data_IF_154493603495
#
_entry.id   IF_154493603495
#
_cell.length_a   1.000
_cell.length_b   1.000
_cell.length_c   1.000
_cell.angle_alpha   90.00
_cell.angle_beta   90.00
_cell.angle_gamma   90.00
#
_symmetry.space_group_name_H-M   'P 1'
#
loop_
_entity.id
_entity.type
_entity.pdbx_description
1 polymer ?
#
# COMPACT_ATOMS: atom_id res chain seq x y z
N UNK A 1 -25.29 -16.18 10.96
CA UNK A 1 -25.24 -14.87 11.79
C UNK A 1 -25.72 -14.64 11.00
N UNK A 2 -26.97 -13.34 11.16
CA UNK A 2 -27.80 -12.73 10.26
C UNK A 2 -27.26 -11.56 9.95
N UNK A 3 -26.82 -11.33 9.09
CA UNK A 3 -25.53 -10.36 8.33
C UNK A 3 -26.12 -8.81 9.20
N UNK A 4 -25.15 -8.04 9.17
CA UNK A 4 -25.68 -6.42 9.95
C UNK A 4 -26.04 -5.89 8.17
N UNK A 5 -26.99 -5.65 7.85
CA UNK A 5 -27.20 -5.14 6.67
C UNK A 5 -27.09 -3.44 6.84
N UNK A 6 -26.42 -2.59 8.10
CA UNK A 6 -25.90 -1.60 7.73
C UNK A 6 -24.47 -1.60 7.58
N UNK A 7 -23.54 -2.78 8.51
CA UNK A 7 -22.46 -2.58 8.30
C UNK A 7 -21.82 -3.74 6.46
N UNK A 8 -22.77 -4.46 6.29
CA UNK A 8 -22.49 -4.42 4.93
C UNK A 8 -22.77 -3.78 3.86
N UNK A 9 -23.37 -2.48 3.88
CA UNK A 9 -23.43 -1.63 3.18
C UNK A 9 -22.22 -0.65 3.15
N UNK A 10 -21.63 -0.55 4.98
CA UNK A 10 -20.54 0.27 5.48
C UNK A 10 -19.39 -0.18 3.72
N UNK A 11 -19.23 -1.63 4.64
CA UNK A 11 -18.35 -2.59 3.42
C UNK A 11 -18.40 -2.39 2.17
N UNK A 12 -19.07 -2.64 1.80
CA UNK A 12 -19.52 -2.44 0.27
C UNK A 12 -18.95 -0.78 -0.43
N UNK A 13 -19.16 -0.04 0.31
CA UNK A 13 -19.01 1.77 0.41
C UNK A 13 -17.44 1.66 0.56
N UNK A 14 -17.05 1.21 1.44
CA UNK A 14 -15.29 0.96 1.43
C UNK A 14 -14.66 0.64 0.51
N UNK A 15 -15.38 -0.85 0.15
CA UNK A 15 -14.55 -1.47 -1.69
C UNK A 15 -14.32 -0.31 -2.31
N UNK A 16 -15.38 0.43 -2.67
CA UNK A 16 -15.23 1.18 -3.74
C UNK A 16 -14.89 3.07 -3.37
N UNK A 17 -14.60 3.03 -2.15
CA UNK A 17 -14.23 4.86 -1.81
C UNK A 17 -15.87 5.35 -1.88
N UNK A 18 -16.91 4.77 -1.80
CA UNK A 18 -18.02 5.94 -1.74
C UNK A 18 -18.15 6.39 -0.52
N UNK A 19 -17.58 8.01 -0.66
CA UNK A 19 -17.49 9.02 0.76
C UNK A 19 -18.75 9.36 1.00
N UNK A 20 -20.25 9.36 -0.62
CA UNK A 20 -21.34 9.87 0.03
C UNK A 20 -22.22 8.33 0.74
N UNK A 21 -21.92 7.39 -0.03
CA UNK A 21 -22.61 6.22 0.95
C UNK A 21 -21.95 6.08 2.23
N UNK A 22 -20.66 6.00 2.95
CA UNK A 22 -20.16 6.36 4.18
C UNK A 22 -21.08 6.82 5.10
N UNK A 23 -20.69 8.27 4.28
CA UNK A 23 -21.81 8.92 5.25
C UNK A 23 -23.26 8.71 5.32
N UNK A 24 -24.15 8.50 4.38
CA UNK A 24 -25.28 8.18 4.71
C UNK A 24 -25.55 6.89 5.74
N UNK A 25 -24.64 5.85 5.29
CA UNK A 25 -24.53 4.74 6.64
C UNK A 25 -24.31 5.19 8.17
N UNK A 26 -23.31 6.06 8.17
CA UNK A 26 -23.16 6.78 9.23
C UNK A 26 -24.09 7.86 10.11
N UNK A 27 -24.99 8.42 8.54
CA UNK A 27 -26.19 9.58 8.82
C UNK A 27 -27.41 8.72 9.36
N UNK A 28 -27.67 7.70 9.31
CA UNK A 28 -28.56 6.42 9.43
C UNK A 28 -28.11 5.85 11.06
N UNK A 29 -27.17 6.22 11.75
CA UNK A 29 -27.12 6.46 12.89
C UNK A 29 -25.96 4.67 13.27
N UNK A 30 -25.17 4.44 12.45
CA UNK A 30 -24.20 3.26 12.55
C UNK A 30 -22.69 4.14 12.62
N UNK A 31 -22.60 3.71 13.74
CA UNK A 31 -21.11 4.18 14.60
C UNK A 31 -20.09 3.79 13.90
N UNK A 32 -19.07 5.49 13.90
CA UNK A 32 -18.08 5.34 13.41
C UNK A 32 -16.47 4.45 14.19
N UNK A 33 -17.00 4.88 15.87
CA UNK A 33 -16.43 4.12 16.52
C UNK A 33 -16.37 2.74 17.15
N UNK A 34 -17.34 2.14 17.34
CA UNK A 34 -17.79 0.81 17.71
C UNK A 34 -17.35 -0.34 16.97
N UNK A 35 -16.05 -0.79 17.64
CA UNK A 35 -15.53 -2.33 16.97
C UNK A 35 -16.88 -3.19 16.59
N UNK A 36 -16.65 -3.76 15.14
CA UNK A 36 -17.77 -4.72 14.36
C UNK A 36 -16.92 -5.98 14.69
N UNK A 37 -17.05 -7.22 14.67
CA UNK A 37 -16.23 -8.23 15.09
C UNK A 37 -14.53 -7.96 15.54
N UNK A 38 -14.88 -7.27 16.57
CA UNK A 38 -13.02 -6.55 16.73
C UNK A 38 -12.36 -6.16 16.68
N UNK A 39 -12.62 -5.18 15.09
CA UNK A 39 -12.28 -4.23 14.52
C UNK A 39 -12.76 -2.88 14.29
N UNK A 40 -12.11 -1.72 14.39
CA UNK A 40 -13.13 -0.23 14.15
C UNK A 40 -13.77 -0.16 12.59
N UNK A 41 -14.38 0.49 12.29
CA UNK A 41 -14.82 0.98 10.65
C UNK A 41 -13.61 1.23 10.18
N UNK A 42 -12.57 2.26 11.11
CA UNK A 42 -11.76 2.88 10.33
C UNK A 42 -10.51 1.80 9.96
N UNK A 43 -10.39 0.51 10.88
CA UNK A 43 -9.29 -0.55 11.05
C UNK A 43 -9.82 -1.15 9.21
N UNK A 44 -11.34 -1.52 9.19
CA UNK A 44 -11.72 -2.28 8.32
C UNK A 44 -11.15 -1.22 7.13
N UNK A 45 -11.56 -0.21 6.85
CA UNK A 45 -11.26 0.88 5.80
C UNK A 45 -9.39 1.32 5.14
N UNK A 46 -8.73 1.03 6.32
CA UNK A 46 -7.77 0.73 6.16
C UNK A 46 -6.92 -0.50 5.56
N UNK A 47 -7.92 -1.42 5.93
CA UNK A 47 -6.91 -2.70 5.68
C UNK A 47 -7.41 -3.37 4.65
N UNK A 48 -8.30 -2.90 3.58
CA UNK A 48 -9.07 -3.35 2.74
C UNK A 48 -7.98 -3.10 1.79
N UNK A 49 -8.16 -3.93 0.21
CA UNK A 49 -7.10 -4.29 -0.58
C UNK A 49 -7.00 -2.77 -1.96
N UNK A 50 -8.75 -1.86 -2.13
CA UNK A 50 -8.82 -1.29 -2.89
C UNK A 50 -8.39 -0.08 -2.56
N UNK A 51 -7.79 1.01 -3.19
CA UNK A 51 -6.66 2.15 -3.06
C UNK A 51 -7.13 3.28 -4.20
N UNK A 52 -7.94 4.28 -3.80
CA UNK A 52 -8.22 5.54 -4.57
C UNK A 52 -8.02 6.76 -4.47
N UNK A 53 -7.75 7.63 -5.31
CA UNK A 53 -7.74 9.33 -4.94
C UNK A 53 -8.70 9.73 -3.61
N UNK A 54 -9.97 8.65 -3.47
CA UNK A 54 -10.95 9.19 -2.90
C UNK A 54 -11.01 9.09 -1.27
N UNK A 55 -9.70 7.20 -1.03
CA UNK A 55 -9.08 6.75 0.30
C UNK A 55 -9.21 8.07 1.38
N UNK A 56 -8.66 9.33 1.45
CA UNK A 56 -8.03 9.94 2.53
C UNK A 56 -9.70 10.86 2.70
N UNK A 57 -10.56 11.12 1.90
CA UNK A 57 -11.68 11.79 2.04
C UNK A 57 -12.76 10.96 3.06
N UNK A 58 -12.27 9.24 2.44
CA UNK A 58 -12.71 8.47 3.13
C UNK A 58 -12.57 8.50 5.39
N UNK A 59 -11.18 8.39 4.79
CA UNK A 59 -10.32 8.69 6.15
C UNK A 59 -11.10 9.69 6.84
N UNK A 60 -10.71 10.74 6.30
CA UNK A 60 -11.10 11.98 7.29
C UNK A 60 -12.30 12.04 7.10
N UNK A 61 -13.51 11.28 6.78
CA UNK A 61 -14.59 11.54 7.29
C UNK A 61 -15.10 10.40 8.95
N UNK A 62 -14.36 9.40 8.78
CA UNK A 62 -14.26 8.86 9.71
C UNK A 62 -13.72 9.47 11.14
N UNK A 63 -12.95 10.06 10.85
CA UNK A 63 -12.37 10.98 11.97
C UNK A 63 -12.97 12.17 12.41
N UNK A 64 -13.99 12.56 11.26
CA UNK A 64 -14.88 13.73 11.96
C UNK A 64 -15.86 12.71 12.83
N UNK A 65 -16.50 12.06 12.45
CA UNK A 65 -16.96 11.49 13.23
C UNK A 65 -16.20 10.39 14.54
N UNK A 66 -15.17 10.77 15.15
CA UNK A 66 -15.14 10.24 16.16
C UNK A 66 -13.79 8.94 16.02
N UNK A 67 -13.35 8.70 15.10
CA UNK A 67 -13.03 7.27 14.44
C UNK A 67 -11.59 7.83 15.19
N UNK A 68 -10.70 6.56 15.70
CA UNK A 68 -9.38 6.82 16.16
C UNK A 68 -8.57 5.56 15.59
N UNK A 69 -7.41 5.78 14.60
CA UNK A 69 -6.40 5.10 14.07
C UNK A 69 -5.76 4.51 15.18
N UNK A 70 -5.39 3.14 15.31
CA UNK A 70 -4.73 2.34 16.35
C UNK A 70 -3.38 3.01 16.21
N UNK A 71 -2.77 3.69 15.38
CA UNK A 71 -1.42 4.59 15.35
C UNK A 71 -1.60 5.97 14.91
N UNK A 72 -2.08 6.49 16.01
CA UNK A 72 -1.94 8.46 15.35
C UNK A 72 -1.52 9.08 14.25
N UNK A 73 0.47 8.27 14.38
CA UNK A 73 0.65 9.34 13.55
C UNK A 73 1.50 8.70 12.44
N UNK A 74 0.44 8.01 11.59
CA UNK A 74 0.23 7.32 10.28
C UNK A 74 -1.29 8.41 9.99
N UNK A 75 -1.15 9.08 10.45
CA UNK A 75 -2.94 10.11 10.06
C UNK A 75 -2.17 11.01 8.68
N UNK A 76 -1.62 11.83 9.17
CA UNK A 76 -1.43 12.98 7.72
C UNK A 76 -1.16 12.25 6.70
N UNK A 77 -0.32 10.88 7.13
CA UNK A 77 0.07 10.28 5.45
C UNK A 77 -1.32 9.35 4.85
N UNK A 78 -2.21 8.63 5.49
CA UNK A 78 -3.68 8.38 5.42
C UNK A 78 -4.74 9.44 5.01
N UNK A 79 -4.01 10.74 5.46
CA UNK A 79 -4.87 11.74 5.02
C UNK A 79 -4.15 12.42 3.23
N UNK A 80 -3.14 11.71 2.94
CA UNK A 80 -2.48 12.52 1.62
C UNK A 80 -2.05 14.01 2.26
N UNK A 81 -1.87 14.31 3.06
CA UNK A 81 -1.77 15.69 3.76
C UNK A 81 -0.35 15.89 4.23
N UNK A 82 0.44 16.43 3.04
CA UNK A 82 2.08 16.68 3.43
C UNK A 82 2.41 18.28 4.39
N UNK A 83 1.13 18.59 4.55
CA UNK A 83 1.79 20.09 5.53
C UNK A 83 1.10 19.45 6.63
N UNK A 84 0.32 18.90 7.02
CA UNK A 84 0.16 18.08 8.33
C UNK A 84 1.45 17.64 8.76
N UNK A 85 1.95 16.54 7.95
CA UNK A 85 3.26 15.81 8.07
C UNK A 85 4.44 16.74 8.17
N UNK A 86 4.37 17.18 7.61
CA UNK A 86 5.68 18.45 7.89
C UNK A 86 5.55 19.43 9.03
N UNK A 87 4.49 19.49 9.75
CA UNK A 87 4.15 20.31 11.18
C UNK A 87 4.34 18.90 12.50
N UNK A 88 3.88 17.89 11.43
CA UNK A 88 4.41 17.09 12.73
C UNK A 88 5.77 16.56 12.92
N UNK A 89 6.51 16.30 11.85
CA UNK A 89 7.99 16.12 11.77
C UNK A 89 8.64 17.19 12.38
N UNK A 90 8.45 18.57 11.83
CA UNK A 90 9.28 19.40 12.62
C UNK A 90 8.92 19.88 14.31
N UNK A 91 8.08 18.86 15.10
CA UNK A 91 7.35 19.05 16.09
C UNK A 91 8.07 17.57 16.90
N UNK A 92 7.98 16.45 16.12
CA UNK A 92 8.99 15.20 16.24
C UNK A 92 9.80 14.85 15.53
N UNK A 93 11.11 15.61 15.06
CA UNK A 93 12.11 14.83 14.27
C UNK A 93 11.92 13.15 13.93
N UNK A 94 11.82 11.98 15.31
CA UNK A 94 11.82 11.11 15.46
C UNK A 94 11.03 10.55 14.56
N UNK A 95 9.74 10.89 14.36
CA UNK A 95 8.45 10.56 13.50
C UNK A 95 9.16 10.15 11.83
N UNK A 96 10.87 10.65 11.45
CA UNK A 96 10.95 10.18 9.98
C UNK A 96 11.66 8.46 10.28
N UNK A 97 11.39 8.25 11.63
CA UNK A 97 12.34 7.11 12.11
C UNK A 97 11.17 5.86 12.67
N UNK A 98 9.80 6.39 12.72
CA UNK A 98 8.72 5.97 13.55
C UNK A 98 8.20 4.53 12.47
N UNK A 99 7.91 3.64 12.63
CA UNK A 99 7.35 2.44 12.98
C UNK A 99 6.27 1.70 13.60
N UNK A 100 5.49 1.55 12.33
CA UNK A 100 4.16 1.52 12.57
C UNK A 100 3.69 0.10 11.81
N UNK A 101 2.72 -0.76 12.79
CA UNK A 101 2.14 -2.56 12.55
C UNK A 101 1.22 -1.80 11.68
N UNK A 102 0.88 -1.73 10.55
CA UNK A 102 -0.88 -1.92 9.93
C UNK A 102 -1.20 -3.02 8.92
N UNK A 103 -2.04 -3.75 9.37
CA UNK A 103 -2.79 -4.87 8.33
C UNK A 103 -3.09 -4.12 7.10
N UNK A 104 -2.89 -4.91 6.04
CA UNK A 104 -2.31 -4.20 4.29
C UNK A 104 -3.14 -6.04 3.88
N UNK A 105 -4.17 -5.89 3.08
CA UNK A 105 -4.56 -7.20 2.56
C UNK A 105 -4.17 -8.12 2.63
N UNK A 106 -3.07 -8.03 1.63
CA UNK A 106 -1.72 -8.99 1.48
C UNK A 106 -0.06 -8.98 1.06
N UNK A 107 -0.37 -7.86 1.90
CA UNK A 107 1.83 -7.59 2.00
C UNK A 107 1.57 -6.69 3.62
N UNK A 108 1.54 -7.29 4.65
CA UNK A 108 1.36 -6.44 5.77
C UNK A 108 2.35 -5.59 5.91
N UNK A 109 2.27 -4.24 6.60
CA UNK A 109 3.10 -3.08 7.06
C UNK A 109 3.59 -3.37 8.30
N UNK A 110 4.60 -4.31 8.88
CA UNK A 110 5.27 -4.96 9.54
C UNK A 110 6.42 -3.97 10.06
N UNK A 111 6.38 -3.74 11.10
CA UNK A 111 7.82 -2.39 11.35
C UNK A 111 8.01 -1.71 10.44
N UNK A 112 6.71 -0.83 9.32
CA UNK A 112 7.02 -0.26 8.52
C UNK A 112 7.25 1.12 8.95
N UNK A 113 8.07 2.27 7.82
CA UNK A 113 7.95 3.85 8.01
C UNK A 113 6.73 4.24 7.73
N UNK A 114 6.55 5.88 7.61
CA UNK A 114 5.82 6.65 6.91
C UNK A 114 5.97 6.80 5.52
N UNK A 115 6.90 6.50 5.11
CA UNK A 115 7.60 6.53 3.62
C UNK A 115 7.17 4.84 3.13
N UNK A 116 6.75 3.23 3.77
CA UNK A 116 6.18 2.75 3.20
C UNK A 116 5.00 2.67 3.34
N UNK A 117 4.51 3.46 4.10
CA UNK A 117 2.71 3.57 4.18
C UNK A 117 2.58 4.67 2.68
N UNK A 118 2.92 5.63 2.71
CA UNK A 118 3.05 6.51 1.65
C UNK A 118 3.16 5.69 0.22
N UNK A 119 4.00 4.81 -0.03
CA UNK A 119 4.40 4.13 -0.88
C UNK A 119 3.11 2.62 -1.42
N UNK A 120 3.01 2.11 -0.47
CA UNK A 120 1.64 1.11 -0.77
C UNK A 120 0.09 1.99 -0.84
N UNK A 121 0.04 2.93 -0.12
CA UNK A 121 -1.09 4.26 -0.30
C UNK A 121 -0.78 5.30 -1.82
N UNK A 122 0.16 5.29 -2.40
CA UNK A 122 0.45 5.85 -3.56
C UNK A 122 0.30 7.06 -3.13
N UNK A 123 0.26 7.86 -2.27
CA UNK A 123 0.25 9.59 -1.81
C UNK A 123 1.89 10.31 -2.54
N UNK A 124 1.63 10.28 -3.23
CA UNK A 124 3.01 11.48 -3.88
C UNK A 124 3.18 12.56 -3.38
N UNK A 125 2.50 13.25 -2.81
CA UNK A 125 2.51 14.30 -2.06
C UNK A 125 3.26 14.23 -0.64
N UNK A 126 2.96 13.87 -0.35
CA UNK A 126 3.58 13.09 1.14
C UNK A 126 4.94 12.09 0.83
N UNK A 127 5.16 11.46 -0.40
CA UNK A 127 5.94 10.55 -0.32
C UNK A 127 7.22 11.80 -0.38
N UNK A 128 7.10 12.70 -1.43
CA UNK A 128 7.94 13.69 -1.90
C UNK A 128 8.48 14.23 -0.71
N UNK A 129 7.81 14.94 0.18
CA UNK A 129 7.46 15.18 1.52
C UNK A 129 8.33 15.14 2.40
N UNK A 130 8.21 13.46 2.50
CA UNK A 130 9.36 12.48 3.37
C UNK A 130 10.45 12.92 3.13
N UNK A 131 10.64 12.69 1.40
CA UNK A 131 12.17 12.19 1.03
C UNK A 131 12.79 13.84 1.64
N UNK A 132 12.06 14.67 1.24
CA UNK A 132 12.38 16.39 1.16
C UNK A 132 13.05 16.38 2.95
N UNK A 133 12.34 15.99 4.02
CA UNK A 133 12.68 16.03 5.23
C UNK A 133 13.29 15.16 5.74
N UNK A 134 14.22 14.14 4.99
CA UNK A 134 15.27 13.39 5.22
C UNK A 134 14.76 11.77 5.74
N UNK A 135 13.29 11.46 5.07
CA UNK A 135 13.54 10.32 5.23
C UNK A 135 14.04 9.50 4.10
N UNK A 136 14.89 8.07 5.12
CA UNK A 136 15.76 7.45 4.36
C UNK A 136 14.61 6.39 3.45
N UNK A 137 15.49 6.61 2.16
CA UNK A 137 14.55 5.70 1.08
C UNK A 137 14.36 4.43 0.98
N UNK A 138 15.63 3.94 1.32
CA UNK A 138 15.96 2.15 1.29
C UNK A 138 15.64 1.55 3.02
N UNK A 139 14.96 2.25 3.56
CA UNK A 139 14.64 1.78 5.47
C UNK A 139 13.99 0.40 4.92
N UNK A 140 14.72 -0.68 5.65
CA UNK A 140 13.34 -1.93 5.74
C UNK A 140 12.91 -2.47 6.89
N UNK A 141 11.26 -2.15 6.37
CA UNK A 141 10.70 -2.98 7.18
C UNK A 141 10.75 -4.31 8.34
N UNK A 142 10.04 -5.06 8.98
CA UNK A 142 10.71 -5.73 9.55
C UNK A 142 10.44 -6.99 8.97
N UNK A 143 11.72 -7.85 9.41
CA UNK A 143 11.49 -9.49 9.48
C UNK A 143 10.85 -10.07 10.38
N UNK A 144 10.35 -11.10 9.89
CA UNK A 144 9.66 -12.26 10.36
C UNK A 144 10.71 -12.93 11.29
N UNK A 145 10.24 -13.96 12.11
CA UNK A 145 11.15 -15.49 12.68
C UNK A 145 12.34 -16.31 11.52
N UNK A 146 11.32 -16.37 10.58
CA UNK A 146 12.11 -17.43 9.23
C UNK A 146 13.20 -16.39 8.56
N UNK A 147 13.44 -14.80 8.79
CA UNK A 147 13.75 -13.84 7.94
C UNK A 147 13.25 -13.60 6.49
N UNK A 148 11.88 -13.74 6.82
CA UNK A 148 11.58 -13.19 5.39
C UNK A 148 10.27 -12.00 5.59
N UNK A 149 10.20 -11.31 4.81
CA UNK A 149 9.56 -10.03 4.34
C UNK A 149 10.78 -9.11 4.49
N UNK A 150 10.72 -7.67 5.23
CA UNK A 150 11.61 -6.82 5.21
C UNK A 150 11.87 -5.96 3.78
N UNK A 151 10.88 -5.80 3.20
CA UNK A 151 10.76 -4.52 2.22
C UNK A 151 10.71 -3.15 2.60
N UNK A 152 11.79 -2.68 1.60
CA UNK A 152 12.01 -1.45 1.28
C UNK A 152 10.76 -0.72 0.91
N UNK A 153 10.10 0.67 0.77
CA UNK A 153 9.09 1.03 0.20
C UNK A 153 8.86 1.14 -1.15
N UNK A 154 9.93 1.10 -1.84
CA UNK A 154 10.08 0.85 -3.25
C UNK A 154 9.43 -0.79 -3.93
N UNK A 155 9.18 -1.76 -3.09
CA UNK A 155 8.98 -3.27 -3.21
C UNK A 155 7.00 -2.64 -3.08
N UNK A 156 6.41 -1.79 -2.02
CA UNK A 156 4.94 -1.71 -2.06
C UNK A 156 4.45 -0.56 -3.59
N UNK A 157 5.28 -0.20 -3.94
CA UNK A 157 5.05 0.41 -5.67
C UNK A 157 4.58 -0.86 -6.70
N UNK A 158 5.41 -1.50 -6.71
CA UNK A 158 5.74 -2.61 -7.98
C UNK A 158 4.55 -3.09 -8.50
N UNK A 159 3.61 -3.63 -7.23
CA UNK A 159 2.35 -4.47 -7.67
C UNK A 159 1.20 -3.75 -7.17
N UNK A 160 1.14 -2.39 -7.27
CA UNK A 160 0.44 -1.79 -6.88
C UNK A 160 -1.07 -1.98 -7.72
N UNK A 161 -2.69 -1.84 -6.74
CA UNK A 161 -3.59 -1.84 -7.83
C UNK A 161 -3.80 -0.40 -8.63
N UNK A 162 -4.46 -1.30 -10.00
CA UNK A 162 -4.19 -0.36 -10.96
C UNK A 162 -3.13 0.71 -11.21
N UNK A 163 -2.12 0.25 -11.28
CA UNK A 163 -0.49 0.78 -11.12
C UNK A 163 -0.49 2.36 -10.36
N UNK A 164 -1.53 2.31 -9.51
CA UNK A 164 -1.37 3.45 -9.02
C UNK A 164 -0.46 4.46 -8.55
N UNK A 165 0.67 3.42 -7.51
CA UNK A 165 1.61 3.76 -7.13
C UNK A 165 3.02 4.23 -7.76
N UNK A 166 2.80 3.64 -9.49
CA UNK A 166 4.30 4.29 -10.20
C UNK A 166 4.84 5.78 -9.94
N UNK A 167 3.64 6.63 -9.87
CA UNK A 167 4.52 7.84 -9.76
C UNK A 167 5.70 7.98 -8.44
N UNK A 168 4.55 7.28 -7.27
CA UNK A 168 5.81 6.97 -6.18
C UNK A 168 7.41 6.24 -6.16
N UNK A 169 6.71 5.19 -7.07
CA UNK A 169 8.05 4.28 -7.48
C UNK A 169 8.90 5.43 -8.38
N UNK A 170 8.61 5.93 -9.11
CA UNK A 170 9.67 6.96 -10.01
C UNK A 170 9.92 7.60 -9.58
N UNK A 171 9.57 8.50 -8.19
CA UNK A 171 9.98 9.38 -6.88
C UNK A 171 10.99 8.41 -6.30
N UNK A 172 11.06 7.59 -5.64
CA UNK A 172 11.86 6.92 -4.83
C UNK A 172 13.50 6.56 -5.59
N UNK A 173 12.81 6.13 -7.12
CA UNK A 173 14.21 5.57 -7.85
C UNK A 173 15.15 6.81 -8.24
N UNK A 174 14.27 8.11 -8.34
CA UNK A 174 14.71 9.73 -8.48
C UNK A 174 15.88 9.65 -7.05
N UNK A 175 15.02 9.37 -5.93
CA UNK A 175 15.76 9.31 -4.80
C UNK A 175 16.65 8.61 -4.58
N UNK A 176 17.35 7.84 -5.53
CA UNK A 176 18.48 6.56 -5.47
C UNK A 176 17.58 5.41 -4.51
N UNK A 177 17.21 5.13 -4.62
CA UNK A 177 15.74 3.91 -4.25
C UNK A 177 16.21 2.52 -5.00
N UNK A 178 17.02 1.79 -4.11
CA UNK A 178 17.69 0.52 -4.94
C UNK A 178 16.63 -0.44 -5.46
N UNK A 179 16.38 -0.62 -6.68
CA UNK A 179 16.07 -1.60 -6.99
C UNK A 179 16.49 -3.71 -7.22
N UNK A 180 17.53 -3.55 -6.51
CA UNK A 180 18.46 -4.83 -6.39
C UNK A 180 18.34 -5.10 -4.81
N UNK A 181 17.60 -4.53 -3.56
CA UNK A 181 17.39 -4.59 -2.82
C UNK A 181 17.03 -5.97 -2.65
N UNK A 182 17.64 -7.43 -2.38
CA UNK A 182 17.33 -8.81 -1.85
C UNK A 182 16.38 -8.81 -0.52
N UNK A 183 15.16 -10.00 -0.36
CA UNK A 183 14.94 -9.99 0.56
C UNK A 183 15.12 -11.98 0.43
N UNK A 184 15.11 -12.48 1.63
CA UNK A 184 15.18 -13.94 1.61
C UNK A 184 13.63 -14.07 1.16
N UNK A 185 12.89 -13.83 1.22
CA UNK A 185 11.13 -14.14 0.19
C UNK A 185 10.37 -13.19 0.86
N UNK A 186 9.26 -13.05 0.21
CA UNK A 186 8.17 -12.57 0.64
C UNK A 186 6.95 -13.45 0.88
N UNK A 187 5.89 -13.45 1.97
CA UNK A 187 4.82 -14.03 1.79
C UNK A 187 3.80 -13.47 1.53
N UNK A 188 2.95 -13.47 0.67
CA UNK A 188 1.92 -13.02 0.25
C UNK A 188 0.30 -13.45 0.46
N UNK A 189 -0.61 -12.56 1.04
CA UNK A 189 -1.66 -13.41 1.64
C UNK A 189 -1.49 -14.59 2.80
N UNK A 190 -0.70 -13.88 3.87
CA UNK A 190 -0.06 -14.22 4.73
C UNK A 190 -2.08 -15.16 5.49
N UNK A 191 -2.48 -15.95 6.02
CA UNK A 191 -3.06 -16.64 6.54
C UNK A 191 -4.18 -17.36 5.66
N UNK A 192 -4.21 -16.84 4.44
CA UNK A 192 -5.15 -17.62 3.28
C UNK A 192 -4.55 -18.86 2.85
N UNK A 193 -5.79 -19.60 2.73
CA UNK A 193 -5.20 -20.89 1.84
C UNK A 193 -4.42 -20.74 0.59
N UNK A 194 -4.62 -19.43 -0.06
CA UNK A 194 -3.94 -19.16 -1.69
C UNK A 194 -2.49 -18.34 -0.86
N UNK A 195 -2.13 -18.71 0.05
CA UNK A 195 -0.86 -17.75 0.38
C UNK A 195 0.06 -18.27 -0.28
N UNK A 196 1.00 -17.26 -0.59
CA UNK A 196 2.03 -17.87 -1.49
C UNK A 196 3.40 -16.55 -1.21
N UNK A 197 4.83 -17.82 -0.71
CA UNK A 197 5.50 -17.40 -0.48
C UNK A 197 6.71 -17.55 -1.75
N UNK A 198 7.42 -16.54 -2.18
CA UNK A 198 8.28 -15.89 -3.14
C UNK A 198 9.38 -16.23 -2.55
N UNK A 199 11.03 -16.51 -3.30
CA UNK A 199 12.04 -16.41 -2.27
C UNK A 199 12.96 -15.75 -3.32
N UNK A 200 13.65 -15.24 -2.56
CA UNK A 200 14.93 -14.54 -3.74
C UNK A 200 14.58 -13.58 -4.48
N UNK A 201 13.59 -12.32 -3.87
CA UNK A 201 13.08 -11.51 -4.24
C UNK A 201 13.60 -9.87 -4.13
N UNK A 202 13.87 -9.52 -5.68
CA UNK A 202 13.65 -7.88 -5.52
C UNK A 202 12.95 -7.23 -5.82
N UNK A 203 12.76 -5.81 -5.85
CA UNK A 203 11.95 -5.26 -6.30
C UNK A 203 11.53 -5.22 -7.90
N UNK A 204 12.64 -5.34 -8.90
CA UNK A 204 12.45 -6.48 -9.72
C UNK A 204 11.52 -7.48 -10.19
N UNK A 205 11.93 -8.71 -9.61
CA UNK A 205 11.31 -9.70 -9.85
C UNK A 205 9.86 -9.59 -8.75
N UNK A 206 9.63 -9.11 -7.85
CA UNK A 206 8.22 -9.20 -7.34
C UNK A 206 7.64 -7.94 -8.43
N UNK A 207 7.98 -7.12 -9.03
CA UNK A 207 7.19 -6.66 -10.11
C UNK A 207 6.67 -7.85 -11.11
N UNK A 208 7.88 -8.30 -11.17
CA UNK A 208 7.38 -9.94 -12.16
C UNK A 208 6.16 -10.81 -11.59
N UNK A 209 6.22 -11.14 -10.61
CA UNK A 209 4.98 -11.68 -9.69
C UNK A 209 3.90 -10.94 -10.10
N UNK A 210 3.53 -9.96 -10.56
CA UNK A 210 2.48 -9.19 -10.72
C UNK A 210 1.51 -9.94 -12.16
N UNK A 211 2.54 -10.89 -12.43
CA UNK A 211 1.88 -11.82 -13.70
C UNK A 211 1.55 -13.10 -13.19
N UNK A 212 1.73 -13.13 -12.13
CA UNK A 212 0.93 -14.55 -11.17
C UNK A 212 -0.65 -13.76 -11.57
N UNK A 213 -1.74 -15.21 -11.74
CA UNK A 213 -2.84 -15.12 -12.28
C UNK A 213 -3.70 -14.05 -10.83
N UNK A 214 -3.08 -14.67 -10.09
CA UNK A 214 -3.74 -14.03 -8.51
C UNK A 214 -3.13 -12.79 -8.05
N UNK A 215 -2.12 -12.67 -8.74
CA UNK A 215 -2.02 -10.77 -8.28
C UNK A 215 -3.11 -9.64 -8.87
N UNK A 216 -3.42 -10.17 -9.96
CA UNK A 216 -4.81 -9.37 -10.75
C UNK A 216 -4.31 -8.22 -11.01
N UNK A 217 -2.61 -8.21 -11.68
CA UNK A 217 -2.32 -7.22 -12.40
C UNK A 217 -2.47 -6.86 -14.16
N UNK A 218 -2.20 -5.51 -14.49
CA UNK A 218 -2.61 -5.61 -15.82
C UNK A 218 -0.95 -5.86 -16.43
N UNK A 219 -0.37 -6.93 -17.70
CA UNK A 219 0.58 -7.30 -18.15
C UNK A 219 1.20 -6.30 -18.23
N UNK A 220 0.74 -5.37 -19.37
CA UNK A 220 0.98 -3.91 -19.36
C UNK A 220 2.00 -2.74 -18.49
N UNK A 221 1.47 -3.07 -17.28
CA UNK A 221 1.77 -2.23 -15.97
C UNK A 221 2.88 -2.66 -15.49
N UNK A 222 3.29 -4.20 -15.53
CA UNK A 222 3.98 -5.36 -14.86
C UNK A 222 5.25 -4.63 -15.45
N UNK A 223 5.43 -5.34 -16.81
CA UNK A 223 5.93 -4.89 -17.87
C UNK A 223 7.02 -3.18 -18.09
N UNK A 224 5.65 -2.17 -17.99
CA UNK A 224 6.26 -0.77 -17.43
C UNK A 224 7.38 -0.26 -16.82
N UNK A 225 6.23 -1.33 -15.29
CA UNK A 225 7.40 -1.20 -14.29
C UNK A 225 8.67 -1.78 -14.07
N UNK A 226 8.87 -3.03 -14.32
CA UNK A 226 9.79 -3.65 -14.54
C UNK A 226 10.89 -2.89 -15.63
N UNK A 227 10.38 -2.30 -16.78
CA UNK A 227 11.42 -1.41 -17.70
C UNK A 227 12.07 -0.21 -16.49
N UNK A 228 11.17 0.47 -15.85
CA UNK A 228 12.04 1.37 -14.87
C UNK A 228 12.73 1.46 -14.32
N UNK A 229 12.62 0.13 -13.66
CA UNK A 229 13.22 -0.83 -12.44
C UNK A 229 14.63 -0.83 -12.89
N UNK A 230 14.76 -1.45 -13.76
CA UNK A 230 15.84 -1.89 -15.06
C UNK A 230 16.82 -0.76 -14.96
N UNK A 231 15.95 -0.06 -16.01
CA UNK A 231 16.74 1.25 -16.44
C UNK A 231 17.42 2.07 -15.02
N UNK A 232 16.67 2.14 -13.85
CA UNK A 232 17.05 2.16 -12.76
C UNK A 232 18.49 1.51 -12.33
N UNK A 233 18.58 0.55 -12.56
CA UNK A 233 19.81 -0.51 -12.27
C UNK A 233 21.28 -0.21 -13.10
N UNK A 234 20.84 0.61 -14.19
CA UNK A 234 21.55 0.92 -15.46
C UNK A 234 21.71 -0.83 -15.91
N UNK A 235 20.69 -1.94 -16.02
CA UNK A 235 20.53 -2.53 -17.29
C UNK A 235 19.59 -2.68 -17.97
N UNK A 236 20.29 -3.32 -19.17
CA UNK A 236 19.63 -3.38 -20.28
C UNK A 236 18.18 -3.99 -20.05
N UNK A 237 17.46 -3.25 -21.04
CA UNK A 237 15.76 -3.71 -21.00
C UNK A 237 15.82 -4.24 -22.59
N UNK A 238 15.77 -5.52 -23.23
CA UNK A 238 15.35 -5.55 -23.89
C UNK A 238 14.17 -5.82 -24.82
N UNK A 239 13.53 -5.23 -26.22
CA UNK A 239 12.27 -5.05 -26.53
C UNK A 239 11.62 -6.14 -26.13
N UNK A 240 10.49 -5.59 -24.74
CA UNK A 240 9.27 -6.60 -24.66
C UNK A 240 8.45 -7.21 -26.24
N UNK A 241 8.28 -7.42 -26.64
CA UNK A 241 7.23 -8.05 -28.38
C UNK A 241 6.57 -9.13 -27.86
N UNK A 242 6.49 -9.81 -26.53
CA UNK A 242 5.57 -10.69 -26.01
C UNK A 242 4.46 -10.01 -25.65
N UNK A 243 3.40 -10.63 -25.89
CA UNK A 243 2.31 -10.57 -25.52
C UNK A 243 2.19 -11.65 -24.33
N UNK A 244 2.52 -11.88 -23.00
CA UNK A 244 2.29 -13.23 -22.51
C UNK A 244 0.64 -13.90 -22.64
N UNK A 245 0.82 -15.19 -22.37
CA UNK A 245 0.04 -15.85 -22.78
C UNK A 245 -1.28 -15.31 -23.85
N UNK A 246 -0.58 -14.82 -25.04
CA UNK A 246 -1.50 -14.85 -26.24
C UNK A 246 -1.96 -15.46 -27.43
N UNK A 247 -0.90 -16.89 -26.26
CA UNK A 247 -1.29 -18.81 -27.35
C UNK A 247 -2.60 -18.84 -26.62
N UNK A 248 -2.56 -18.39 -25.61
CA UNK A 248 -3.59 -19.05 -24.57
C UNK A 248 -5.38 -18.36 -25.52
N UNK A 249 -5.28 -17.37 -25.79
CA UNK A 249 -6.12 -16.91 -26.91
C UNK A 249 -5.65 -17.61 -28.27
N UNK A 250 -6.99 -18.44 -28.26
CA UNK A 250 -6.96 -18.98 -29.52
C UNK A 250 -7.71 -18.10 -30.36
N UNK A 251 -7.61 -18.29 -31.75
CA UNK A 251 -8.30 -17.58 -32.48
C UNK A 251 -9.84 -18.14 -32.82
#
# INVERSE_FOLDING_TARGET
MAADAPFDQLLVAFEIHSVERIRAVLDAGFSATRPVDGKTPITYLTEMYYRSARFPECVRLLLERGATLDDPKITPVLLDDPDQLADAVQKDRSLLRHRTWMGSAFTPLDGATLLHVAAEYGHLAVAAKLLELGAEVDTRAETDSAGMNGQTPLFHTVNSNANRSAPVMRLLLSAGARPDVRLQGITWGRGFDWETTCFDVTPVSYAQLGLLPQMHRPEEDCYANVRELLQASGRAVPPLTNVPNRYLAKP
#
